data_IF_323751493269
#
_entry.id   IF_323751493269
#
_cell.length_a   1.000
_cell.length_b   1.000
_cell.length_c   1.000
_cell.angle_alpha   90.00
_cell.angle_beta   90.00
_cell.angle_gamma   90.00
#
_symmetry.space_group_name_H-M   'P 1'
#
loop_
_entity.id
_entity.type
_entity.pdbx_description
1 polymer ?
#
# COMPACT_ATOMS: atom_id res chain seq x y z
N UNK A 1 -3.31 22.86 -5.36
CA UNK A 1 -2.17 22.34 -4.82
C UNK A 1 -2.41 21.20 -4.31
N UNK A 2 -2.11 19.55 -3.91
CA UNK A 2 -1.81 18.43 -4.15
C UNK A 2 -2.46 18.69 -2.66
N UNK A 3 -3.93 17.51 -2.36
CA UNK A 3 -4.20 16.97 -1.42
C UNK A 3 -4.26 16.06 -1.21
N UNK A 4 -4.17 15.21 0.22
CA UNK A 4 -4.32 13.59 0.15
C UNK A 4 -5.43 13.44 1.28
N UNK A 5 -5.71 12.43 1.21
CA UNK A 5 -6.59 11.63 1.82
C UNK A 5 -5.86 10.69 2.92
N UNK A 6 -6.67 10.70 3.71
CA UNK A 6 -5.97 9.55 5.35
C UNK A 6 -6.44 9.05 5.67
N UNK A 7 -6.05 7.74 5.49
CA UNK A 7 -6.59 6.69 6.32
C UNK A 7 -6.18 6.44 7.40
N UNK A 8 -6.76 5.55 8.34
CA UNK A 8 -6.14 5.95 10.01
C UNK A 8 -6.38 4.45 10.69
N UNK A 9 -5.94 4.20 11.52
CA UNK A 9 -6.72 3.38 12.62
C UNK A 9 -7.99 4.39 13.54
N UNK A 10 -8.96 3.80 13.75
CA UNK A 10 -9.87 4.13 14.67
C UNK A 10 -9.96 3.14 15.53
N UNK A 11 -10.60 3.24 17.30
CA UNK A 11 -10.74 2.92 18.16
C UNK A 11 -10.82 1.61 18.37
N UNK A 12 -11.48 1.34 17.44
CA UNK A 12 -11.75 -0.60 16.89
C UNK A 12 -10.67 -1.23 16.73
N UNK A 13 -9.26 -0.48 16.37
CA UNK A 13 -8.13 -1.19 16.12
C UNK A 13 -6.73 -0.60 16.80
N UNK A 14 -7.56 -0.04 18.25
CA UNK A 14 -6.58 0.68 19.27
C UNK A 14 -5.75 1.73 18.57
N UNK A 15 -6.34 2.71 17.63
CA UNK A 15 -5.88 4.01 17.40
C UNK A 15 -6.73 4.78 18.15
N UNK A 16 -6.31 6.27 17.05
CA UNK A 16 -6.91 7.44 17.83
C UNK A 16 -7.71 8.55 16.83
N UNK A 17 -7.84 8.18 15.37
CA UNK A 17 -8.52 8.72 14.22
C UNK A 17 -10.22 8.52 14.55
N UNK A 18 -11.07 9.19 13.47
CA UNK A 18 -12.34 9.07 13.67
C UNK A 18 -12.98 9.02 12.52
N UNK A 19 -11.91 8.72 11.68
CA UNK A 19 -12.39 8.08 10.35
C UNK A 19 -10.81 9.02 9.10
N UNK A 20 -12.06 9.00 7.68
CA UNK A 20 -10.96 9.83 6.84
C UNK A 20 -10.98 11.28 6.98
N UNK A 21 -9.39 11.96 6.90
CA UNK A 21 -9.62 13.43 6.77
C UNK A 21 -8.69 13.99 5.58
N UNK A 22 -8.48 14.88 5.33
CA UNK A 22 -7.83 15.68 4.32
C UNK A 22 -7.03 16.42 4.69
N UNK A 23 -5.39 16.60 4.04
CA UNK A 23 -4.29 17.19 4.13
C UNK A 23 -4.50 18.15 2.75
N UNK A 24 -3.42 19.06 2.79
CA UNK A 24 -3.44 20.10 1.77
C UNK A 24 -1.66 20.54 1.76
N UNK A 25 -1.20 20.37 0.62
CA UNK A 25 0.63 21.01 0.76
C UNK A 25 0.32 22.74 0.50
N UNK A 26 1.10 22.87 1.33
CA UNK A 26 1.30 24.69 1.24
C UNK A 26 2.24 25.28 0.24
N UNK A 27 2.19 26.30 0.12
CA UNK A 27 3.55 26.30 -1.15
C UNK A 27 4.90 26.02 -0.83
N UNK A 28 5.19 26.16 0.80
CA UNK A 28 7.10 25.65 0.97
C UNK A 28 7.01 23.94 0.64
N UNK A 29 5.76 23.41 0.46
CA UNK A 29 5.34 21.35 0.51
C UNK A 29 5.25 21.44 1.70
N UNK A 30 4.92 21.99 2.80
CA UNK A 30 4.52 21.39 3.84
C UNK A 30 2.96 21.28 4.06
N UNK A 31 2.98 19.96 4.81
CA UNK A 31 1.18 19.60 5.27
C UNK A 31 0.54 20.78 5.94
N UNK A 32 -0.99 20.61 5.89
CA UNK A 32 -1.79 21.23 7.19
C UNK A 32 -3.04 20.53 7.09
N UNK A 33 -3.81 20.71 7.52
CA UNK A 33 -5.48 20.12 7.93
C UNK A 33 -5.96 20.69 7.25
N UNK A 34 -6.73 20.22 6.20
CA UNK A 34 -7.72 20.37 5.49
C UNK A 34 -9.06 19.97 5.80
N UNK A 35 -9.47 19.12 6.55
CA UNK A 35 -10.69 18.94 7.62
C UNK A 35 -11.14 17.54 7.90
N UNK A 36 -12.16 16.98 8.34
CA UNK A 36 -12.37 16.12 8.69
C UNK A 36 -13.78 15.60 7.60
N UNK A 37 -13.28 14.68 6.49
CA UNK A 37 -14.35 13.78 5.56
C UNK A 37 -15.46 13.22 6.03
N UNK A 38 -15.45 11.91 6.48
CA UNK A 38 -16.04 11.36 6.92
C UNK A 38 -15.97 10.43 8.45
N UNK A 39 -16.94 9.90 9.05
CA UNK A 39 -16.75 9.32 10.22
C UNK A 39 -16.81 7.34 9.50
N UNK A 40 -16.02 6.96 9.77
CA UNK A 40 -15.95 5.31 9.25
C UNK A 40 -15.02 4.46 10.28
N UNK A 41 -14.97 3.36 10.36
CA UNK A 41 -14.07 2.55 11.28
C UNK A 41 -13.34 2.25 10.75
N UNK A 42 -11.85 2.44 10.93
CA UNK A 42 -10.69 2.08 10.78
C UNK A 42 -10.62 1.96 9.35
N UNK A 43 -10.56 2.72 8.63
CA UNK A 43 -10.34 2.87 6.63
C UNK A 43 -8.83 2.68 6.50
N UNK A 44 -8.23 1.68 6.76
CA UNK A 44 -6.55 1.26 6.44
C UNK A 44 -6.27 1.40 5.27
N UNK A 45 -7.03 1.41 4.54
CA UNK A 45 -6.33 1.95 2.76
C UNK A 45 -8.08 2.23 2.29
N UNK A 46 -7.20 3.15 1.06
CA UNK A 46 -8.06 4.11 0.00
C UNK A 46 -7.85 3.70 -1.16
N UNK A 47 -9.07 3.69 -2.24
CA UNK A 47 -8.57 3.76 -3.84
C UNK A 47 -9.97 4.30 -3.79
N UNK A 48 -9.82 5.37 -5.06
CA UNK A 48 -10.18 6.27 -5.89
C UNK A 48 -10.70 6.17 -7.50
N UNK A 49 -11.08 6.15 -8.16
CA UNK A 49 -11.36 6.12 -9.46
C UNK A 49 -13.17 7.23 -9.91
N UNK A 50 -12.15 7.61 -10.81
CA UNK A 50 -13.19 9.11 -10.89
C UNK A 50 -13.55 9.58 -9.69
N UNK A 51 -15.45 9.63 -9.80
CA UNK A 51 -15.67 10.47 -8.15
C UNK A 51 -15.79 9.88 -6.97
N UNK A 52 -15.27 8.57 -7.23
CA UNK A 52 -15.85 7.28 -6.56
C UNK A 52 -14.29 7.12 -5.22
N UNK A 53 -14.98 6.83 -4.06
CA UNK A 53 -13.83 6.77 -3.09
C UNK A 53 -14.21 5.21 -2.56
N UNK A 54 -12.87 4.45 -2.74
CA UNK A 54 -13.34 2.88 -1.55
C UNK A 54 -12.61 2.79 -0.51
N UNK A 55 -13.11 2.58 0.92
CA UNK A 55 -12.28 2.28 2.08
C UNK A 55 -12.04 1.38 2.52
N UNK A 56 -11.15 0.75 3.09
CA UNK A 56 -11.19 -0.68 3.01
C UNK A 56 -11.34 -0.57 5.03
N UNK A 57 -12.17 -1.15 5.56
CA UNK A 57 -12.36 -0.90 6.89
C UNK A 57 -12.18 -1.80 7.50
N UNK A 58 -11.20 -2.12 8.09
CA UNK A 58 -10.32 -3.11 8.67
C UNK A 58 -11.07 -4.05 9.80
N UNK A 59 -11.53 -3.59 10.54
CA UNK A 59 -11.86 -4.10 11.56
C UNK A 59 -13.26 -4.54 11.66
N UNK A 60 -14.24 -3.90 10.66
CA UNK A 60 -15.48 -4.31 10.48
C UNK A 60 -16.01 -5.10 9.50
N UNK A 61 -14.64 -5.57 8.46
CA UNK A 61 -14.28 -6.15 7.41
C UNK A 61 -15.22 -6.42 6.66
N UNK A 62 -15.39 -4.59 5.89
CA UNK A 62 -15.92 -4.26 5.03
C UNK A 62 -15.69 -3.10 4.24
N UNK A 63 -16.01 -3.19 2.86
CA UNK A 63 -15.49 -1.68 2.09
C UNK A 63 -16.44 -0.94 2.13
N UNK A 64 -16.15 0.08 2.43
CA UNK A 64 -17.22 1.19 2.36
C UNK A 64 -17.20 2.17 1.27
N UNK A 65 -17.92 3.01 0.29
CA UNK A 65 -18.00 3.71 -0.88
C UNK A 65 -18.85 4.95 -0.14
N UNK A 66 -17.83 6.09 -1.07
CA UNK A 66 -18.44 7.41 -1.05
C UNK A 66 -18.00 8.07 -2.59
N UNK A 67 -18.90 9.24 -2.59
CA UNK A 67 -18.69 9.70 -3.78
C UNK A 67 -18.01 10.87 -3.64
N UNK A 68 -17.12 11.67 -3.94
CA UNK A 68 -16.40 12.82 -3.90
C UNK A 68 -17.00 14.27 -4.53
N UNK A 69 -17.28 15.00 -3.77
CA UNK A 69 -18.14 16.38 -4.17
C UNK A 69 -16.68 17.09 -5.10
N UNK A 70 -16.84 18.15 -6.38
CA UNK A 70 -16.64 19.40 -6.75
C UNK A 70 -15.20 19.60 -5.44
N UNK A 71 -16.17 20.11 -4.04
CA UNK A 71 -15.58 20.83 -2.95
C UNK A 71 -14.69 19.43 -2.41
N UNK A 72 -14.50 18.36 -2.63
CA UNK A 72 -13.62 17.64 -2.10
C UNK A 72 -14.25 16.71 -0.78
N UNK A 73 -15.61 17.32 -0.56
CA UNK A 73 -16.45 16.21 0.89
C UNK A 73 -16.48 14.94 0.21
N UNK A 74 -17.36 14.45 1.01
CA UNK A 74 -17.31 12.49 1.21
C UNK A 74 -18.66 12.79 1.35
N UNK A 75 -19.23 12.15 0.41
CA UNK A 75 -20.89 11.13 0.83
C UNK A 75 -20.96 10.03 0.71
N UNK A 76 -21.31 9.13 1.91
CA UNK A 76 -21.20 8.08 2.36
C UNK A 76 -22.34 7.27 1.31
N UNK A 77 -22.24 6.49 0.55
CA UNK A 77 -23.07 5.89 -0.62
C UNK A 77 -23.45 4.67 -0.01
N UNK A 78 -22.89 3.81 0.81
CA UNK A 78 -22.85 2.41 1.38
C UNK A 78 -21.52 1.63 1.65
N UNK A 79 -21.75 0.41 2.36
CA UNK A 79 -20.74 -1.07 2.23
C UNK A 79 -21.37 -1.85 1.80
N UNK A 80 -20.49 -2.93 1.72
CA UNK A 80 -20.23 -4.62 1.31
C UNK A 80 -19.38 -5.55 2.04
N UNK A 81 -19.77 -6.56 2.25
CA UNK A 81 -18.53 -7.36 2.84
C UNK A 81 -17.62 -7.62 2.22
N UNK A 82 -16.32 -7.22 2.80
CA UNK A 82 -15.15 -7.68 1.90
C UNK A 82 -14.48 -8.72 1.21
N UNK A 83 -15.14 -10.07 1.79
CA UNK A 83 -15.00 -11.08 1.36
C UNK A 83 -14.02 -12.04 1.96
N UNK A 84 -13.70 -11.27 2.99
CA UNK A 84 -12.67 -12.20 4.78
C UNK A 84 -12.42 -10.87 5.79
N UNK A 85 -11.36 -11.36 6.44
CA UNK A 85 -11.15 -10.82 7.46
C UNK A 85 -10.35 -9.77 7.83
N UNK A 86 -10.48 -8.41 8.04
CA UNK A 86 -9.21 -7.70 7.74
C UNK A 86 -8.45 -7.38 6.88
N UNK A 87 -9.67 -6.69 6.09
CA UNK A 87 -9.22 -6.13 4.50
C UNK A 87 -7.83 -4.53 5.23
N UNK A 88 -6.89 -4.96 4.28
CA UNK A 88 -5.56 -3.98 4.45
C UNK A 88 -5.42 -3.28 2.94
N UNK A 89 -6.07 -4.07 2.07
CA UNK A 89 -5.62 -3.52 0.44
C UNK A 89 -6.69 -3.56 -0.24
N UNK A 90 -6.71 -2.52 -1.08
CA UNK A 90 -7.94 -2.49 -2.19
C UNK A 90 -7.02 -2.25 -3.32
N UNK A 91 -7.35 -2.25 -4.75
CA UNK A 91 -7.15 -2.35 -5.56
C UNK A 91 -8.30 -2.52 -6.80
N UNK A 92 -8.17 -1.29 -7.74
CA UNK A 92 -9.69 -1.06 -9.06
C UNK A 92 -8.82 -2.10 -10.06
N UNK A 93 -10.07 -2.84 -10.53
CA UNK A 93 -9.65 -3.79 -12.08
C UNK A 93 -11.04 -3.74 -12.50
N UNK A 94 -11.20 -2.89 -13.94
CA UNK A 94 -11.89 -2.82 -14.35
C UNK A 94 -13.17 -2.12 -13.88
N UNK A 95 -14.63 -3.19 -13.52
CA UNK A 95 -16.03 -2.55 -13.30
C UNK A 95 -15.65 -3.50 -11.33
N UNK A 96 -14.87 -3.78 -10.95
CA UNK A 96 -14.34 -4.22 -9.74
C UNK A 96 -13.77 -3.59 -8.43
N UNK A 97 -13.80 -3.99 -7.74
CA UNK A 97 -12.83 -3.62 -6.60
C UNK A 97 -12.48 -5.11 -6.36
N UNK A 98 -10.94 -5.02 -5.58
CA UNK A 98 -9.66 -6.06 -5.17
C UNK A 98 -9.73 -5.83 -3.82
N UNK A 99 -9.79 -6.92 -3.06
CA UNK A 99 -9.57 -7.28 -1.42
C UNK A 99 -8.50 -7.85 -1.27
N UNK A 100 -7.52 -7.12 -0.36
CA UNK A 100 -6.79 -8.43 0.60
C UNK A 100 -6.82 -8.39 1.83
N UNK A 101 -7.73 -9.79 2.72
CA UNK A 101 -7.81 -9.55 3.70
C UNK A 101 -6.90 -10.22 4.24
N UNK A 102 -6.51 -9.41 5.83
CA UNK A 102 -5.08 -10.06 5.81
C UNK A 102 -5.23 -11.33 6.82
N UNK A 103 -6.10 -11.34 8.17
CA UNK A 103 -6.39 -12.54 8.90
C UNK A 103 -6.74 -13.60 8.69
N UNK A 104 -7.55 -14.18 7.56
CA UNK A 104 -7.48 -15.25 6.95
C UNK A 104 -7.20 -15.61 5.65
N UNK A 105 -6.45 -14.79 5.16
CA UNK A 105 -6.10 -14.80 3.51
C UNK A 105 -6.79 -15.20 2.81
N UNK A 106 -8.12 -14.04 2.66
CA UNK A 106 -9.07 -14.38 1.57
C UNK A 106 -8.86 -13.25 0.59
N UNK A 107 -8.62 -13.31 -0.54
CA UNK A 107 -9.26 -12.44 -1.60
C UNK A 107 -10.71 -11.69 -1.72
N UNK A 108 -11.52 -11.27 -1.87
CA UNK A 108 -12.23 -10.40 -2.34
C UNK A 108 -12.50 -10.07 -3.61
N UNK A 109 -13.24 -10.24 -4.22
CA UNK A 109 -14.10 -9.18 -5.01
C UNK A 109 -15.65 -8.59 -5.08
N UNK A 110 -15.62 -7.71 -5.52
CA UNK A 110 -16.55 -6.76 -5.09
C UNK A 110 -16.75 -6.31 -6.62
N UNK A 111 -18.28 -6.12 -7.18
CA UNK A 111 -18.95 -5.20 -7.98
C UNK A 111 -18.80 -3.64 -7.45
N UNK A 112 -18.06 -3.05 -8.04
CA UNK A 112 -18.18 -1.34 -8.00
C UNK A 112 -19.15 -0.35 -7.98
N UNK A 113 -20.24 -0.86 -9.15
CA UNK A 113 -21.64 -0.29 -9.14
C UNK A 113 -22.72 -1.03 -9.11
N UNK A 114 -23.68 -1.70 -8.60
CA UNK A 114 -23.94 -0.92 -7.04
C UNK A 114 -22.63 -1.94 -6.33
N UNK A 115 -22.07 -1.50 -5.73
CA UNK A 115 -20.97 -2.27 -4.00
C UNK A 115 -22.00 -3.02 -3.54
N UNK A 116 -20.56 -4.46 -4.37
CA UNK A 116 -21.55 -6.09 -4.22
C UNK A 116 -20.64 -6.71 -3.61
N UNK A 117 -20.51 -7.44 -2.51
CA UNK A 117 -19.61 -8.85 -3.09
C UNK A 117 -19.80 -9.87 -3.59
N UNK A 118 -18.74 -9.69 -5.06
CA UNK A 118 -19.73 -11.15 -5.60
C UNK A 118 -18.70 -12.87 -5.40
N UNK A 119 -17.38 -12.38 -5.22
CA UNK A 119 -16.79 -13.62 -4.61
C UNK A 119 -15.71 -13.77 -3.14
N UNK A 120 -15.75 -14.54 -2.43
CA UNK A 120 -14.82 -14.41 -1.82
C UNK A 120 -13.83 -15.94 -1.81
N UNK A 121 -12.26 -15.81 -1.99
CA UNK A 121 -11.51 -17.05 -2.63
C UNK A 121 -10.49 -16.82 -1.36
N UNK A 122 -10.99 -17.96 -0.12
CA UNK A 122 -9.51 -18.16 0.65
C UNK A 122 -8.24 -18.92 0.09
N UNK A 123 -7.44 -18.48 1.09
CA UNK A 123 -6.00 -18.90 0.73
C UNK A 123 -5.52 -20.34 1.78
N UNK A 124 -4.86 -20.93 1.96
CA UNK A 124 -3.83 -21.39 2.81
C UNK A 124 -2.64 -21.43 2.23
N UNK A 125 -2.07 -22.09 3.48
CA UNK A 125 -0.53 -22.54 3.93
C UNK A 125 0.17 -20.89 5.43
N UNK A 126 1.43 -21.30 5.36
CA UNK A 126 2.09 -20.89 6.52
C UNK A 126 3.73 -20.94 5.41
N UNK A 127 4.38 -19.83 6.75
CA UNK A 127 5.71 -19.49 6.55
C UNK A 127 6.52 -20.15 7.74
N UNK A 128 8.43 -19.49 7.70
CA UNK A 128 9.17 -20.32 9.03
C UNK A 128 8.88 -19.23 9.77
N UNK A 129 8.60 -18.11 9.79
CA UNK A 129 8.24 -17.05 10.44
C UNK A 129 7.44 -16.99 11.64
N UNK A 130 7.79 -16.55 12.75
CA UNK A 130 6.02 -17.26 13.60
C UNK A 130 4.84 -16.08 13.32
N UNK A 131 5.19 -14.92 12.29
CA UNK A 131 4.10 -13.99 12.47
C UNK A 131 3.70 -14.73 11.12
N UNK A 132 3.92 -15.95 10.72
CA UNK A 132 3.40 -16.68 9.39
C UNK A 132 2.50 -18.17 9.59
N UNK A 133 2.03 -18.22 10.62
CA UNK A 133 0.94 -19.09 10.75
C UNK A 133 0.02 -19.32 10.46
N UNK A 134 -0.79 -18.28 9.23
CA UNK A 134 -1.52 -18.51 8.37
C UNK A 134 -0.95 -18.27 6.96
N UNK A 135 -1.97 -18.25 5.75
CA UNK A 135 -2.20 -17.57 4.69
C UNK A 135 -2.84 -16.08 5.37
N UNK A 136 -1.71 -15.03 4.48
CA UNK A 136 -1.86 -13.57 5.30
C UNK A 136 -1.84 -12.39 3.75
N UNK A 137 -2.78 -12.45 3.06
CA UNK A 137 -3.07 -11.60 1.61
C UNK A 137 -2.92 -10.53 2.18
N UNK A 138 -2.16 -9.75 1.64
CA UNK A 138 -1.68 -8.06 2.23
C UNK A 138 -1.96 -7.36 0.81
N UNK A 139 -1.66 -7.61 -0.08
CA UNK A 139 -1.71 -6.49 -1.25
C UNK A 139 -2.44 -7.39 -2.73
N UNK A 140 -2.79 -6.52 -3.85
CA UNK A 140 -3.08 -7.49 -4.43
C UNK A 140 -2.50 -6.02 -6.30
N UNK A 141 -1.79 -6.72 -7.01
CA UNK A 141 -1.99 -6.28 -8.17
C UNK A 141 -1.89 -6.23 -9.48
N UNK A 142 -2.35 -5.64 -10.58
CA UNK A 142 -2.69 -6.08 -11.94
C UNK A 142 -1.45 -5.27 -12.79
N UNK A 143 -1.28 -6.53 -13.48
CA UNK A 143 -0.19 -6.86 -14.60
C UNK A 143 -0.77 -5.81 -15.67
N UNK A 144 -0.05 -6.01 -16.98
CA UNK A 144 -0.64 -5.17 -17.87
C UNK A 144 -1.41 -5.86 -18.93
N UNK A 145 -1.04 -7.37 -18.81
CA UNK A 145 -1.93 -8.47 -19.37
C UNK A 145 -2.94 -8.62 -18.90
N UNK A 146 -3.67 -7.86 -17.88
CA UNK A 146 -4.80 -8.63 -16.56
C UNK A 146 -4.49 -9.48 -15.91
N UNK A 147 -3.02 -10.35 -15.96
CA UNK A 147 -3.09 -11.27 -14.81
C UNK A 147 -2.76 -10.28 -13.29
N UNK A 148 -3.62 -10.81 -12.06
CA UNK A 148 -3.72 -10.10 -11.46
C UNK A 148 -2.44 -11.24 -10.03
N UNK A 149 -1.93 -10.22 -9.55
CA UNK A 149 -0.90 -10.96 -8.60
C UNK A 149 -1.09 -10.38 -6.99
N UNK A 150 -1.45 -11.51 -6.00
CA UNK A 150 -1.43 -11.04 -4.87
C UNK A 150 -0.48 -11.67 -3.98
N UNK A 151 0.05 -10.99 -3.19
CA UNK A 151 1.04 -11.05 -1.93
C UNK A 151 0.76 -11.80 -0.71
N UNK A 152 0.99 -13.22 -0.65
CA UNK A 152 0.80 -14.07 0.42
C UNK A 152 1.69 -13.88 1.89
N UNK A 153 1.55 -12.82 2.85
CA UNK A 153 2.83 -12.27 3.29
C UNK A 153 2.69 -13.98 4.50
N UNK A 154 1.83 -14.64 5.08
CA UNK A 154 2.18 -15.91 5.82
C UNK A 154 2.29 -16.90 5.25
N UNK A 155 2.27 -17.16 3.93
CA UNK A 155 2.71 -18.05 3.33
C UNK A 155 3.64 -18.00 2.10
N UNK A 156 4.78 -16.63 2.35
CA UNK A 156 5.52 -16.89 1.30
C UNK A 156 5.23 -16.92 -0.25
N UNK A 157 4.22 -16.48 -0.80
CA UNK A 157 3.34 -16.74 -1.84
C UNK A 157 3.20 -15.76 -2.76
N UNK A 158 3.50 -15.39 -4.16
CA UNK A 158 2.79 -14.96 -5.39
C UNK A 158 1.54 -15.75 -5.86
N UNK A 159 0.61 -15.51 -5.73
CA UNK A 159 -0.37 -16.23 -6.55
C UNK A 159 -1.00 -15.67 -7.73
N UNK A 160 -1.46 -16.05 -8.77
CA UNK A 160 -1.53 -15.51 -9.87
C UNK A 160 -3.04 -15.85 -10.42
N UNK A 161 -3.99 -14.68 -10.73
CA UNK A 161 -5.24 -14.66 -10.94
C UNK A 161 -5.44 -14.40 -12.45
N UNK A 162 -6.86 -15.08 -12.55
CA UNK A 162 -7.08 -14.14 -13.74
C UNK A 162 -8.76 -13.81 -13.15
N UNK A 163 -9.48 -12.51 -13.49
CA UNK A 163 -10.77 -12.16 -13.20
C UNK A 163 -11.43 -12.71 -14.32
N UNK A 164 -12.42 -13.63 -13.81
CA UNK A 164 -13.72 -13.98 -15.19
C UNK A 164 -14.95 -14.22 -14.59
N UNK A 165 -16.01 -12.83 -15.08
CA UNK A 165 -17.17 -12.73 -14.71
C UNK A 165 -17.22 -12.70 -13.68
N UNK A 166 -16.67 -11.71 -12.72
CA UNK A 166 -16.71 -11.44 -11.37
C UNK A 166 -15.94 -12.64 -10.38
N UNK A 167 -15.29 -13.15 -10.83
CA UNK A 167 -14.88 -14.44 -10.24
C UNK A 167 -12.81 -14.74 -9.97
N UNK A 168 -12.21 -15.18 -9.34
CA UNK A 168 -10.56 -15.02 -9.06
C UNK A 168 -10.36 -16.98 -9.47
N UNK A 169 -9.85 -16.71 -10.79
CA UNK A 169 -9.50 -18.08 -11.04
C UNK A 169 -7.79 -18.25 -10.75
N UNK A 170 -7.67 -18.88 -9.70
CA UNK A 170 -6.11 -19.15 -9.68
C UNK A 170 -5.16 -19.90 -10.91
N UNK A 171 -4.39 -18.97 -11.92
CA UNK A 171 -3.69 -20.03 -12.87
C UNK A 171 -2.58 -20.30 -12.60
N UNK A 172 -1.58 -19.45 -11.31
CA UNK A 172 -0.44 -20.43 -11.00
C UNK A 172 0.13 -20.25 -9.56
N UNK A 173 1.09 -19.68 -9.48
CA UNK A 173 1.51 -19.31 -7.96
C UNK A 173 3.17 -19.64 -8.16
N UNK A 174 3.70 -18.23 -7.09
CA UNK A 174 5.51 -18.61 -7.59
C UNK A 174 5.72 -18.41 -5.44
N UNK A 175 6.64 -19.22 -5.31
CA UNK A 175 7.43 -19.10 -3.81
C UNK A 175 8.51 -18.01 -4.11
N UNK A 176 8.08 -17.12 -3.15
CA UNK A 176 9.37 -16.63 -2.60
C UNK A 176 10.67 -16.97 -1.53
N UNK A 177 11.96 -16.65 -1.24
CA UNK A 177 12.40 -16.94 -0.59
C UNK A 177 11.86 -16.86 0.85
N UNK A 178 12.10 -18.00 1.78
CA UNK A 178 11.39 -18.34 3.01
C UNK A 178 11.72 -17.22 3.83
N UNK A 179 10.74 -16.75 4.87
CA UNK A 179 10.69 -15.91 5.46
C UNK A 179 10.58 -14.42 4.64
N UNK A 180 10.51 -14.00 3.94
CA UNK A 180 10.32 -12.82 3.18
C UNK A 180 9.24 -11.99 3.61
N UNK A 181 8.14 -12.79 3.72
CA UNK A 181 6.82 -12.27 4.21
C UNK A 181 6.26 -11.29 2.91
N UNK A 182 5.75 -11.22 2.02
CA UNK A 182 5.82 -10.41 0.68
C UNK A 182 4.29 -9.43 1.00
N UNK A 183 4.39 -8.26 0.95
CA UNK A 183 3.53 -7.64 1.44
C UNK A 183 3.17 -6.47 0.66
N UNK A 184 3.76 -5.58 -0.03
CA UNK A 184 3.77 -4.79 -1.11
C UNK A 184 3.92 -4.74 -2.34
N UNK A 185 3.37 -4.18 -3.39
CA UNK A 185 3.85 -4.04 -4.93
C UNK A 185 4.67 -2.63 -5.57
N UNK A 186 5.11 -2.93 -6.52
CA UNK A 186 5.52 -1.80 -6.89
C UNK A 186 5.53 -2.00 -8.68
N UNK A 187 4.85 -2.13 -9.38
CA UNK A 187 5.47 -2.02 -10.91
C UNK A 187 5.98 -1.08 -11.60
N UNK A 188 7.15 -1.23 -12.43
CA UNK A 188 7.56 -0.14 -12.62
C UNK A 188 7.47 -0.02 -13.90
N UNK A 189 7.65 1.35 -14.40
CA UNK A 189 7.96 1.76 -15.70
C UNK A 189 8.96 0.77 -17.03
N UNK A 190 10.03 -0.31 -16.49
CA UNK A 190 10.55 -0.90 -16.82
C UNK A 190 9.86 -2.05 -17.07
N UNK A 191 8.50 -1.96 -16.73
CA UNK A 191 8.06 -3.76 -16.55
C UNK A 191 8.07 -4.34 -15.90
N UNK A 192 9.27 -4.78 -15.07
CA UNK A 192 9.55 -5.11 -14.15
C UNK A 192 8.17 -4.97 -12.59
N UNK A 193 8.52 -6.38 -11.90
CA UNK A 193 7.59 -6.48 -10.55
C UNK A 193 8.44 -6.34 -9.23
N UNK A 194 8.48 -4.90 -8.62
CA UNK A 194 9.22 -5.22 -7.07
C UNK A 194 8.22 -5.47 -6.26
N UNK A 195 8.83 -6.21 -5.34
CA UNK A 195 8.27 -6.81 -4.26
C UNK A 195 8.65 -6.56 -2.96
N UNK A 196 8.31 -5.62 -1.96
CA UNK A 196 8.42 -5.61 -0.78
C UNK A 196 8.56 -6.95 -0.06
N UNK A 197 9.31 -7.54 1.12
CA UNK A 197 9.65 -8.21 1.51
C UNK A 197 9.27 -7.35 3.36
N UNK A 198 8.40 -8.16 3.83
CA UNK A 198 8.21 -7.18 4.96
C UNK A 198 9.13 -8.00 6.41
N UNK A 199 8.95 -8.90 6.37
CA UNK A 199 9.64 -10.32 7.36
C UNK A 199 11.28 -9.81 6.81
N UNK A 200 11.47 -10.35 5.91
CA UNK A 200 12.82 -10.34 5.23
C UNK A 200 14.01 -9.27 4.84
N UNK A 201 12.82 -8.17 5.06
CA UNK A 201 13.50 -6.55 4.75
C UNK A 201 14.30 -6.14 3.64
N UNK A 202 13.61 -7.01 2.35
CA UNK A 202 13.75 -6.87 1.11
C UNK A 202 12.77 -6.16 0.33
N UNK A 203 13.59 -6.18 -0.68
CA UNK A 203 12.75 -5.82 -2.40
C UNK A 203 13.25 -6.81 -3.40
N UNK A 204 12.20 -7.75 -3.74
CA UNK A 204 12.54 -8.94 -4.76
C UNK A 204 12.45 -8.08 -6.01
N UNK A 205 12.89 -8.77 -6.87
CA UNK A 205 12.88 -8.06 -8.09
C UNK A 205 12.26 -9.09 -9.00
N UNK A 206 10.98 -8.96 -9.97
CA UNK A 206 11.24 -10.01 -11.03
C UNK A 206 10.39 -9.29 -12.27
N UNK A 207 11.24 -10.18 -13.16
CA UNK A 207 11.11 -10.02 -14.76
C UNK A 207 9.31 -10.51 -14.96
N UNK A 208 8.43 -9.54 -15.52
CA UNK A 208 7.23 -10.24 -15.69
C UNK A 208 7.08 -10.30 -17.47
N UNK A 209 6.97 -11.53 -17.53
CA UNK A 209 6.50 -11.72 -19.37
C UNK A 209 5.04 -12.53 -19.02
N UNK A 210 4.74 -12.48 -20.15
CA UNK A 210 3.09 -13.26 -20.53
C UNK A 210 2.33 -14.04 -19.26
N UNK A 211 2.14 -13.09 -18.12
CA UNK A 211 1.72 -13.28 -17.08
C UNK A 211 2.35 -13.88 -16.27
N UNK A 212 3.58 -14.46 -16.39
CA UNK A 212 4.39 -15.26 -15.91
C UNK A 212 5.27 -14.23 -14.68
N UNK A 213 5.90 -14.46 -13.74
CA UNK A 213 6.95 -14.08 -12.95
C UNK A 213 8.34 -14.73 -12.36
N UNK A 214 9.38 -14.09 -13.20
CA UNK A 214 10.80 -14.97 -12.85
C UNK A 214 11.34 -13.66 -11.86
N UNK A 215 11.89 -14.67 -10.90
CA UNK A 215 12.74 -13.70 -9.97
C UNK A 215 14.12 -13.68 -10.65
N UNK A 216 14.88 -12.39 -10.37
CA UNK A 216 16.01 -11.68 -10.96
C UNK A 216 16.88 -11.77 -9.77
N UNK A 217 16.50 -11.07 -8.77
CA UNK A 217 17.13 -10.85 -7.44
C UNK A 217 16.49 -10.13 -6.31
N UNK A 218 17.35 -9.82 -5.16
CA UNK A 218 16.64 -9.21 -4.03
C UNK A 218 17.95 -8.40 -3.21
N UNK A 219 17.54 -7.58 -3.17
CA UNK A 219 18.18 -6.34 -2.26
C UNK A 219 18.09 -5.71 -0.70
N UNK A 220 18.65 -6.53 0.15
CA UNK A 220 18.24 -5.55 1.76
C UNK A 220 18.32 -4.36 1.63
N UNK A 221 17.21 -4.11 2.64
CA UNK A 221 16.93 -2.61 2.91
C UNK A 221 17.89 -1.72 3.56
N UNK A 222 18.85 -0.80 3.13
CA UNK A 222 19.38 -0.04 4.27
C UNK A 222 19.12 0.25 5.70
N UNK A 223 19.70 0.27 6.49
CA UNK A 223 19.60 0.39 7.96
C UNK A 223 18.32 -0.54 8.78
N UNK A 224 18.04 -1.10 7.63
CA UNK A 224 17.00 -2.29 8.69
C UNK A 224 18.08 -2.62 9.75
N UNK A 225 16.86 -3.00 11.05
CA UNK A 225 17.46 -3.47 12.26
C UNK A 225 16.66 -5.27 12.63
N UNK A 226 17.14 -5.81 13.59
CA UNK A 226 17.05 -7.12 13.95
C UNK A 226 15.28 -6.63 14.68
N UNK A 227 13.89 -7.29 14.29
CA UNK A 227 12.74 -6.94 14.57
C UNK A 227 12.06 -6.28 13.68
N UNK A 228 12.91 -5.19 12.91
CA UNK A 228 12.06 -4.31 11.53
C UNK A 228 10.76 -4.97 11.27
N UNK A 229 10.12 -4.44 10.58
CA UNK A 229 8.55 -4.58 9.49
C UNK A 229 8.79 -3.44 8.38
N UNK A 230 9.15 -3.95 7.36
CA UNK A 230 9.04 -3.19 6.34
C UNK A 230 7.75 -2.88 5.75
N UNK A 231 7.55 -1.37 5.56
CA UNK A 231 6.33 -1.19 4.76
C UNK A 231 6.17 0.15 4.30
N UNK A 232 5.32 -0.07 3.14
CA UNK A 232 5.17 1.13 2.11
C UNK A 232 6.14 0.59 0.94
N UNK A 233 5.60 0.43 -0.10
CA UNK A 233 7.27 0.84 -1.35
C UNK A 233 6.29 1.53 -2.25
N UNK A 234 7.40 2.72 -2.66
CA UNK A 234 7.24 4.05 -3.89
C UNK A 234 8.20 3.56 -4.19
N UNK A 235 7.91 4.74 -5.63
CA UNK A 235 8.86 4.94 -6.95
C UNK A 235 9.58 6.56 -6.70
N UNK A 236 10.28 7.08 -7.44
CA UNK A 236 10.38 8.30 -7.76
C UNK A 236 9.64 8.38 -8.94
N UNK A 237 9.05 9.53 -9.95
CA UNK A 237 8.26 9.67 -11.05
C UNK A 237 8.91 8.98 -12.47
N UNK A 238 10.42 9.40 -12.48
CA UNK A 238 11.15 8.31 -12.77
C UNK A 238 12.13 7.77 -13.19
N UNK A 239 11.12 6.93 -11.91
CA UNK A 239 11.69 5.33 -11.90
C UNK A 239 13.10 5.13 -11.56
N UNK A 240 13.76 6.05 -11.13
CA UNK A 240 15.24 5.87 -11.06
C UNK A 240 15.87 5.35 -9.49
N UNK A 241 14.72 5.72 -8.43
CA UNK A 241 14.89 5.13 -6.63
C UNK A 241 13.39 4.58 -6.57
N UNK A 242 13.80 3.95 -5.29
CA UNK A 242 12.28 3.51 -4.37
C UNK A 242 12.95 4.07 -3.16
N UNK A 243 11.96 3.27 -1.91
CA UNK A 243 11.72 3.80 -0.53
C UNK A 243 11.17 2.98 -0.22
N UNK A 244 11.80 2.56 1.11
CA UNK A 244 10.36 1.68 1.74
C UNK A 244 10.34 2.13 3.29
N UNK A 245 9.48 1.91 4.20
CA UNK A 245 9.82 2.40 5.35
C UNK A 245 9.82 1.09 5.98
N UNK A 246 10.26 1.24 7.42
CA UNK A 246 10.84 0.57 8.41
C UNK A 246 10.37 1.00 10.02
N UNK A 247 9.62 0.07 10.16
CA UNK A 247 8.78 0.12 11.63
C UNK A 247 9.78 -0.45 12.51
N UNK A 248 9.85 0.25 13.74
CA UNK A 248 11.00 -0.25 14.67
C UNK A 248 12.26 0.56 14.72
N UNK A 249 12.57 0.23 13.75
CA UNK A 249 14.04 1.62 13.93
C UNK A 249 13.51 2.63 13.41
N UNK A 250 12.39 3.05 12.97
CA UNK A 250 11.73 4.49 12.72
C UNK A 250 12.75 5.16 11.34
N UNK A 251 13.14 4.25 9.81
CA UNK A 251 13.96 4.65 9.22
C UNK A 251 13.37 4.36 7.94
N UNK A 252 13.72 5.38 6.86
CA UNK A 252 13.27 4.94 5.24
C UNK A 252 14.52 4.49 4.61
N UNK A 253 14.68 3.50 4.07
CA UNK A 253 15.31 2.90 3.21
C UNK A 253 15.43 3.49 1.80
N UNK A 254 16.09 3.62 1.04
CA UNK A 254 16.69 4.10 -0.26
C UNK A 254 17.43 3.13 -0.98
N UNK A 255 16.66 2.81 -2.30
CA UNK A 255 16.93 1.77 -2.95
C UNK A 255 17.20 2.58 -4.61
N UNK A 256 18.78 2.34 -5.50
CA UNK A 256 18.43 2.86 -6.87
C UNK A 256 18.38 1.69 -7.65
N UNK A 257 17.77 2.02 -8.76
CA UNK A 257 16.98 1.50 -9.61
C UNK A 257 18.35 0.98 -10.87
N UNK A 258 18.62 0.29 -11.49
CA UNK A 258 19.50 -0.10 -12.85
C UNK A 258 18.29 0.50 -13.76
N UNK A 259 19.40 0.60 -14.68
CA UNK A 259 18.81 1.49 -15.88
C UNK A 259 17.81 0.66 -17.08
N UNK A 260 17.95 -0.68 -16.77
CA UNK A 260 17.18 -1.48 -17.43
C UNK A 260 16.25 -1.80 -16.45
N UNK A 261 16.27 -0.97 -15.09
CA UNK A 261 15.07 -1.91 -14.06
C UNK A 261 15.07 -3.31 -14.34
N UNK A 262 16.32 -3.99 -14.24
CA UNK A 262 16.70 -5.15 -13.93
C UNK A 262 16.63 -5.68 -12.00
N UNK A 263 17.24 -4.70 -11.42
CA UNK A 263 18.31 -4.97 -10.84
C UNK A 263 18.39 -3.25 -9.52
N UNK A 264 18.38 -3.88 -8.24
CA UNK A 264 18.57 -2.76 -6.96
C UNK A 264 19.83 -2.84 -6.58
N UNK A 265 19.63 -1.45 -6.14
CA UNK A 265 21.18 -1.07 -5.20
C UNK A 265 20.55 -0.24 -3.65
N UNK A 266 21.22 -0.74 -3.03
CA UNK A 266 20.81 -0.24 -1.74
C UNK A 266 22.33 1.41 -1.57
N UNK A 267 21.19 2.45 -0.87
CA UNK A 267 21.89 3.72 -1.52
C UNK A 267 22.53 3.95 -0.10
N UNK A 268 21.10 4.10 1.03
CA UNK A 268 21.33 5.06 2.15
C UNK A 268 19.48 4.47 2.97
N UNK A 269 19.65 5.24 4.22
CA UNK A 269 18.82 4.99 5.12
C UNK A 269 18.64 6.76 6.04
N UNK A 270 17.84 7.27 5.88
CA UNK A 270 17.39 8.27 7.13
C UNK A 270 16.26 8.05 8.48
N UNK A 271 16.50 8.47 9.11
CA UNK A 271 15.48 8.75 10.23
C UNK A 271 14.03 9.52 9.79
N UNK A 272 13.11 8.60 10.02
CA UNK A 272 11.91 8.73 9.87
C UNK A 272 11.11 9.95 10.02
N UNK A 273 11.76 10.77 11.32
CA UNK A 273 10.94 11.63 12.04
C UNK A 273 9.59 11.75 12.56
N UNK A 274 9.74 9.95 12.92
CA UNK A 274 7.86 9.72 14.11
C UNK A 274 8.61 8.42 13.84
N UNK A 275 6.97 7.92 14.80
CA UNK A 275 7.17 6.25 15.63
C UNK A 275 6.23 5.57 14.55
N UNK A 276 6.61 4.41 13.75
CA UNK A 276 5.84 3.67 12.83
C UNK A 276 5.63 4.05 11.22
N UNK A 277 6.91 4.20 10.86
CA UNK A 277 6.51 4.89 9.08
C UNK A 277 5.75 4.20 8.57
N UNK A 278 4.09 3.74 8.47
CA UNK A 278 3.84 2.69 7.50
C UNK A 278 3.22 3.01 6.33
N UNK A 279 3.12 4.05 5.75
CA UNK A 279 3.15 4.40 4.36
C UNK A 279 3.59 5.63 4.28
N UNK A 280 4.01 6.07 2.89
CA UNK A 280 4.45 7.17 2.01
C UNK A 280 3.76 7.47 0.88
N UNK A 281 3.91 8.75 0.27
CA UNK A 281 3.68 9.52 -1.05
C UNK A 281 4.76 10.11 -0.96
N UNK A 282 5.00 10.06 -2.75
CA UNK A 282 5.75 11.34 -3.72
C UNK A 282 4.81 12.04 -4.55
N UNK A 283 5.40 12.84 -4.64
CA UNK A 283 4.84 13.89 -4.80
C UNK A 283 5.83 15.05 -5.68
N UNK A 284 6.49 14.39 -6.81
CA UNK A 284 7.50 15.21 -7.68
C UNK A 284 8.80 15.02 -6.64
N UNK A 285 9.60 16.32 -5.99
CA UNK A 285 10.62 15.84 -4.82
C UNK A 285 9.76 15.86 -3.28
N UNK A 286 8.76 15.67 -3.60
CA UNK A 286 8.15 16.06 -2.03
C UNK A 286 7.65 14.60 -1.80
N UNK A 287 8.02 14.24 -0.51
CA UNK A 287 7.46 13.01 0.73
C UNK A 287 6.90 13.12 1.76
N UNK A 288 5.95 12.44 1.85
CA UNK A 288 5.07 12.70 2.83
C UNK A 288 4.88 11.10 3.80
N UNK A 289 5.59 11.05 4.91
CA UNK A 289 5.36 9.79 5.98
C UNK A 289 4.37 9.89 6.24
N UNK A 290 3.22 9.07 6.60
CA UNK A 290 2.44 8.77 7.91
C UNK A 290 2.83 7.61 9.24
N UNK A 291 3.27 8.45 10.14
CA UNK A 291 3.65 7.65 11.49
C UNK A 291 2.48 7.01 12.21
N UNK A 292 1.91 6.21 12.12
CA UNK A 292 1.28 5.59 13.02
C UNK A 292 0.80 5.86 14.54
N UNK A 293 1.87 5.68 15.18
CA UNK A 293 2.30 5.97 16.66
C UNK A 293 2.36 7.18 17.39
N UNK A 294 2.61 7.67 16.17
CA UNK A 294 3.55 9.40 16.73
C UNK A 294 2.02 10.29 15.98
N UNK A 295 1.55 9.54 15.71
CA UNK A 295 0.28 10.60 15.00
C UNK A 295 0.33 11.68 14.13
N UNK A 296 1.58 11.61 13.36
CA UNK A 296 2.30 12.85 12.48
C UNK A 296 1.97 12.36 11.11
N UNK A 297 2.84 13.25 10.51
CA UNK A 297 2.64 13.17 8.69
C UNK A 297 4.08 14.23 8.88
N UNK A 298 5.45 12.84 8.37
CA UNK A 298 6.48 14.11 8.20
C UNK A 298 6.62 14.09 6.84
N UNK A 299 7.43 15.50 6.86
CA UNK A 299 7.39 15.91 4.96
C UNK A 299 8.78 16.45 4.73
N UNK A 300 9.29 15.73 3.72
CA UNK A 300 10.69 15.28 3.47
C UNK A 300 11.07 15.97 2.01
N UNK A 301 12.44 16.49 1.44
CA UNK A 301 12.69 16.79 0.13
C UNK A 301 13.61 16.09 -0.20
N UNK A 302 13.48 15.47 -1.64
CA UNK A 302 14.16 14.35 -2.18
C UNK A 302 15.31 15.08 -2.72
N UNK A 303 16.61 14.24 -2.20
CA UNK A 303 17.72 15.24 -3.01
C UNK A 303 18.10 14.21 -4.52
N UNK A 304 18.89 15.35 -5.38
CA UNK A 304 19.63 14.55 -6.93
C UNK A 304 20.03 12.89 -6.55
N UNK A 305 20.56 12.40 -5.36
CA UNK A 305 20.46 11.50 -4.77
C UNK A 305 19.37 10.21 -4.75
N UNK A 306 18.45 10.69 -4.57
CA UNK A 306 17.08 10.52 -4.46
C UNK A 306 17.07 9.98 -2.64
N UNK A 307 17.64 10.87 -2.10
CA UNK A 307 17.66 10.88 -0.64
C UNK A 307 16.95 11.81 0.26
N UNK A 308 16.27 11.15 0.95
CA UNK A 308 14.85 12.41 1.73
C UNK A 308 15.35 13.11 2.66
N UNK A 309 15.44 14.25 2.53
CA UNK A 309 15.69 15.33 3.62
C UNK A 309 14.65 15.86 4.22
N UNK A 310 14.62 15.83 5.25
CA UNK A 310 13.61 16.58 6.04
C UNK A 310 13.62 18.02 6.48
N UNK A 311 12.44 18.50 6.90
CA UNK A 311 11.99 20.16 7.18
C UNK A 311 10.89 20.50 7.54
N UNK A 312 9.36 19.26 7.58
CA UNK A 312 8.35 19.31 8.32
C UNK A 312 7.76 17.93 9.08
N UNK A 313 6.76 18.48 9.95
CA UNK A 313 6.03 17.37 10.52
C UNK A 313 4.66 18.50 10.64
N UNK A 314 3.72 17.38 10.50
CA UNK A 314 2.34 17.93 10.70
C UNK A 314 1.64 17.10 12.11
N UNK A 315 1.85 17.37 13.01
CA UNK A 315 1.36 16.55 14.85
C UNK A 315 -0.48 16.78 14.38
N UNK A 316 -1.16 15.65 15.16
CA UNK A 316 -2.19 15.33 15.20
C UNK A 316 -3.09 15.09 14.18
N UNK A 317 -2.54 14.15 13.27
CA UNK A 317 -3.02 13.04 12.53
C UNK A 317 -3.27 11.78 12.72
N UNK A 318 -3.79 11.84 13.80
CA UNK A 318 -3.94 10.64 14.25
C UNK A 318 -4.22 9.34 13.45
N UNK A 319 -3.37 8.51 14.16
CA UNK A 319 -3.07 7.14 13.85
C UNK A 319 -3.25 7.05 12.44
N UNK A 320 -2.40 7.65 11.92
CA UNK A 320 -2.67 7.43 10.37
C UNK A 320 -1.68 6.69 9.29
N UNK A 321 -2.17 5.77 9.04
CA UNK A 321 -1.67 4.62 8.27
C UNK A 321 -1.44 4.37 7.09
N UNK A 322 -2.45 5.24 6.21
CA UNK A 322 -2.32 5.25 4.82
C UNK A 322 -2.21 6.85 4.11
N UNK A 323 -1.80 6.97 2.79
CA UNK A 323 -1.99 8.88 2.14
C UNK A 323 -2.56 8.27 0.57
N UNK A 324 -3.31 8.86 0.46
CA UNK A 324 -3.90 8.93 -1.04
C UNK A 324 -3.88 10.49 -0.92
N UNK A 325 -2.93 10.02 -2.68
CA UNK A 325 -2.98 12.01 -3.27
C UNK A 325 -4.28 11.81 -4.11
N UNK A 326 -4.71 13.31 -3.81
CA UNK A 326 -5.59 13.48 -5.05
C UNK A 326 -5.62 14.59 -5.83
N UNK A 327 -6.30 14.77 -7.06
CA UNK A 327 -6.04 15.88 -7.66
C UNK A 327 -4.69 16.01 -8.97
N UNK A 328 -3.85 14.77 -9.00
CA UNK A 328 -3.11 14.63 -9.95
C UNK A 328 -4.13 13.24 -10.79
N UNK A 329 -4.36 12.95 -11.84
CA UNK A 329 -4.59 11.99 -12.71
C UNK A 329 -3.47 11.06 -12.26
N UNK A 330 -3.41 10.82 -11.39
CA UNK A 330 -2.22 9.95 -11.43
C UNK A 330 -2.78 8.53 -10.94
N UNK A 331 -2.26 7.81 -11.96
CA UNK A 331 -1.86 6.13 -11.78
C UNK A 331 -2.08 5.77 -10.34
N UNK A 332 -3.15 5.53 -10.23
CA UNK A 332 -3.60 4.22 -9.44
C UNK A 332 -2.50 3.20 -10.23
N UNK A 333 -2.03 2.85 -9.52
CA UNK A 333 -0.86 1.81 -9.69
C UNK A 333 -2.11 0.46 -9.95
N UNK A 334 -1.39 -0.25 -11.42
CA UNK A 334 -2.20 -0.48 -12.25
C UNK A 334 -2.76 -2.14 -11.16
#
# INVERSE_FOLDING_TARGET
>A
MPRFLVGAYTPDMGGRATGIVALESAADGSLRHAGHLATTDSPAYLAAQGDRLYAASEAAGTVEEFRRDAAGGLEHLGSAPAGGVAPCHLARYDDSVLTACYVDGALGVLAAEPLALLESLPAEGSGPHPAQDAAHAHATCVLPDGTIVSADLGADRLRLHTLRGGRLVRTGEVEVPPGTGPRDFLLHPSGHLYVLGELGLVVLVFAVQDGALALLGSTALHGAEDGDHAAGLTASDDGRFLWAGLRGSNRISTLAVSADGGSLSAVDSVDARGDWPRHHVVDGDLMHVAHERSDSVASFRIDEKGIPRYFSTLNRVFSPIFLLQTGSETHSTP
#
